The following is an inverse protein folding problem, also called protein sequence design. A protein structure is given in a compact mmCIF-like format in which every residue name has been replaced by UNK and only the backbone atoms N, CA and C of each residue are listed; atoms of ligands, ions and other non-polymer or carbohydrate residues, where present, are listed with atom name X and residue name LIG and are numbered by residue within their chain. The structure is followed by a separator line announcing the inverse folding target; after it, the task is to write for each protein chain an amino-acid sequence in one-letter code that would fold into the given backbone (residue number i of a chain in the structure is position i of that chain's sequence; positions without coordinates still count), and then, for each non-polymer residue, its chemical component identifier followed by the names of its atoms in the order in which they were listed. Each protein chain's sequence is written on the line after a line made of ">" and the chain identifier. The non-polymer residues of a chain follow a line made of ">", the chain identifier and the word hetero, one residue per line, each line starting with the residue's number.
data_IF_533506442067
#
_entry.id   IF_533506442067
#
_cell.length_a   1.000
_cell.length_b   1.000
_cell.length_c   1.000
_cell.angle_alpha   90.00
_cell.angle_beta   90.00
_cell.angle_gamma   90.00
#
_symmetry.space_group_name_H-M   'P 1'
#
loop_
_entity.id
_entity.type
_entity.pdbx_description
1 polymer ?
#
# COMPACT_ATOMS: atom_id res chain seq x y z
N UNK A 1 -15.85 -20.01 10.31
CA UNK A 1 -15.62 -19.91 8.95
C UNK A 1 -15.83 -18.94 8.47
N UNK A 2 -16.46 -17.82 9.13
CA UNK A 2 -16.41 -16.13 8.31
C UNK A 2 -15.33 -15.68 8.53
N UNK A 3 -14.53 -15.72 9.87
CA UNK A 3 -13.51 -15.00 10.36
C UNK A 3 -12.02 -15.92 8.99
N UNK A 4 -12.37 -16.69 9.31
CA UNK A 4 -10.88 -18.01 8.50
C UNK A 4 -11.38 -17.46 7.03
N UNK A 5 -11.77 -16.93 6.42
CA UNK A 5 -12.39 -16.65 4.93
C UNK A 5 -11.77 -15.39 4.51
N UNK A 6 -12.59 -14.20 5.49
CA UNK A 6 -11.65 -12.40 5.62
C UNK A 6 -10.48 -12.46 6.07
N UNK A 7 -9.90 -13.29 6.93
CA UNK A 7 -8.59 -13.85 7.13
C UNK A 7 -7.77 -13.88 5.41
N UNK A 8 -8.12 -15.19 5.04
CA UNK A 8 -7.50 -15.22 3.60
C UNK A 8 -7.83 -14.30 2.49
N UNK A 9 -8.91 -13.97 2.23
CA UNK A 9 -8.66 -12.45 1.42
C UNK A 9 -8.09 -11.30 2.05
N UNK A 10 -7.47 -11.15 3.28
CA UNK A 10 -6.77 -10.08 3.78
C UNK A 10 -5.41 -9.93 2.96
N UNK A 11 -4.87 -11.96 3.29
CA UNK A 11 -3.54 -12.31 2.71
C UNK A 11 -3.75 -11.92 1.34
N UNK A 12 -4.55 -12.27 0.43
CA UNK A 12 -4.74 -12.48 -0.93
C UNK A 12 -4.37 -10.89 -1.55
N UNK A 13 -4.90 -10.08 -0.81
CA UNK A 13 -5.13 -8.62 -1.10
C UNK A 13 -3.53 -8.32 -0.81
N UNK A 14 -3.16 -8.12 0.06
CA UNK A 14 -1.33 -7.98 0.34
C UNK A 14 -0.54 -8.47 -0.54
N UNK A 15 -0.53 -9.97 -0.84
CA UNK A 15 0.34 -10.11 -1.39
C UNK A 15 0.04 -9.74 -3.38
N UNK A 16 -1.08 -9.64 -3.80
CA UNK A 16 -1.40 -8.91 -4.80
C UNK A 16 -0.36 -7.48 -5.01
N UNK A 17 -0.54 -6.62 -4.25
CA UNK A 17 -0.39 -5.26 -3.78
C UNK A 17 1.76 -5.40 -3.81
N UNK A 18 1.65 -6.20 -2.88
CA UNK A 18 3.52 -6.46 -2.96
C UNK A 18 3.89 -7.24 -4.52
N UNK A 19 2.89 -7.33 -4.99
CA UNK A 19 3.64 -8.00 -6.20
C UNK A 19 3.46 -7.35 -7.67
N UNK A 20 3.35 -6.08 -7.32
CA UNK A 20 3.06 -5.08 -8.05
C UNK A 20 3.94 -3.94 -8.11
N UNK A 21 4.63 -4.23 -7.08
CA UNK A 21 6.38 -3.07 -6.52
C UNK A 21 7.35 -3.24 -7.70
N UNK A 22 7.72 -4.78 -7.76
CA UNK A 22 8.70 -5.18 -8.51
C UNK A 22 8.71 -4.70 -9.88
N UNK A 23 7.20 -4.75 -10.45
CA UNK A 23 6.50 -4.69 -11.92
C UNK A 23 7.01 -3.17 -12.07
N UNK A 24 6.73 -2.13 -11.25
CA UNK A 24 6.62 -0.59 -11.41
C UNK A 24 8.54 -0.77 -10.88
N UNK A 25 9.49 -0.98 -10.44
CA UNK A 25 10.37 -0.51 -10.57
C UNK A 25 11.59 -0.97 -11.88
N UNK A 26 10.73 -2.74 -12.70
CA UNK A 26 11.10 -2.84 -13.53
C UNK A 26 10.40 -1.97 -15.01
N UNK A 27 9.56 -1.40 -15.13
CA UNK A 27 9.08 -0.25 -16.08
C UNK A 27 9.92 0.87 -15.39
N UNK A 28 10.61 1.14 -14.51
CA UNK A 28 11.59 2.53 -14.40
C UNK A 28 12.89 2.30 -15.01
N UNK A 29 13.53 1.05 -14.63
CA UNK A 29 14.87 0.38 -15.20
C UNK A 29 14.72 0.43 -16.42
N UNK A 30 13.72 -0.11 -17.02
CA UNK A 30 13.77 0.11 -18.90
C UNK A 30 13.55 1.40 -19.67
N UNK A 31 12.99 2.56 -18.74
CA UNK A 31 12.86 3.94 -19.22
C UNK A 31 14.02 5.22 -18.58
N UNK A 32 14.94 4.63 -17.50
CA UNK A 32 16.25 4.85 -17.11
C UNK A 32 16.63 4.03 -17.27
N UNK A 33 18.08 4.09 -18.72
CA UNK A 33 18.96 2.82 -18.30
C UNK A 33 20.34 3.76 -17.95
N UNK A 34 20.55 4.66 -17.44
CA UNK A 34 21.18 6.01 -17.07
C UNK A 34 21.48 5.32 -15.26
N UNK A 35 20.09 5.46 -15.16
CA UNK A 35 20.02 5.09 -13.77
C UNK A 35 19.93 3.40 -13.09
N UNK A 36 20.34 2.95 -13.28
CA UNK A 36 20.93 0.90 -12.78
C UNK A 36 21.07 1.46 -11.18
N UNK A 37 20.56 0.49 -10.04
CA UNK A 37 20.77 0.42 -8.55
C UNK A 37 19.41 1.65 -7.37
N UNK A 38 18.70 1.81 -8.73
CA UNK A 38 17.64 2.51 -7.48
C UNK A 38 16.56 1.84 -6.99
N UNK A 39 16.84 0.35 -7.05
CA UNK A 39 16.04 -0.39 -6.33
C UNK A 39 15.62 -0.64 -4.39
N UNK A 40 17.20 -0.48 -3.88
CA UNK A 40 17.00 -0.15 -2.47
C UNK A 40 16.43 0.90 -2.08
N UNK A 41 16.40 2.25 -3.06
CA UNK A 41 15.54 2.92 -2.37
C UNK A 41 14.07 2.95 -2.61
N UNK A 42 13.79 2.43 -3.59
CA UNK A 42 12.30 2.27 -3.76
C UNK A 42 11.47 0.99 -2.55
N UNK A 43 12.40 0.39 -2.10
CA UNK A 43 12.01 -0.61 -1.29
C UNK A 43 11.97 -0.11 0.38
N UNK A 44 13.33 0.92 0.21
CA UNK A 44 13.48 1.44 1.84
C UNK A 44 12.46 2.56 2.16
N UNK A 45 11.70 3.26 0.80
CA UNK A 45 10.79 4.01 0.99
C UNK A 45 9.53 3.81 0.73
N UNK A 46 9.58 2.34 0.13
CA UNK A 46 8.09 1.64 0.62
C UNK A 46 7.80 1.11 1.88
N UNK A 47 8.51 0.70 2.56
CA UNK A 47 8.51 -0.02 3.74
C UNK A 47 8.88 1.04 5.07
N UNK A 48 9.19 2.18 4.47
CA UNK A 48 9.25 3.19 5.34
C UNK A 48 7.67 4.26 5.70
N UNK A 49 7.48 4.23 4.45
CA UNK A 49 5.73 4.89 4.09
C UNK A 49 5.19 3.49 4.74
N UNK A 50 4.68 2.36 4.42
CA UNK A 50 4.21 1.18 5.49
C UNK A 50 4.36 1.24 6.61
N UNK A 51 5.80 1.96 7.31
CA UNK A 51 5.54 1.65 8.84
C UNK A 51 5.15 3.25 9.62
N UNK A 52 5.60 4.64 8.48
CA UNK A 52 4.84 5.28 8.72
C UNK A 52 3.48 6.06 9.22
N UNK A 53 2.53 5.26 8.00
CA UNK A 53 1.43 5.23 7.73
C UNK A 53 0.56 4.34 9.04
N UNK A 54 1.14 3.17 9.09
CA UNK A 54 0.87 2.38 10.29
C UNK A 54 0.95 3.24 11.72
N UNK A 55 2.30 4.13 11.73
CA UNK A 55 2.68 4.97 13.29
C UNK A 55 1.31 6.12 12.96
N UNK A 56 1.50 6.98 11.77
CA UNK A 56 0.28 8.11 11.54
C UNK A 56 -0.88 7.76 11.83
N UNK A 57 -1.78 6.69 11.70
CA UNK A 57 -3.11 5.92 11.56
C UNK A 57 -3.41 6.14 13.31
N UNK A 58 -2.45 4.89 14.09
CA UNK A 58 -2.54 4.79 15.29
C UNK A 58 -1.95 6.58 16.22
N UNK A 59 -1.25 7.23 15.84
CA UNK A 59 -1.19 8.67 16.35
C UNK A 59 -2.26 9.61 16.15
N UNK A 60 -2.93 9.84 14.73
CA UNK A 60 -4.13 10.60 14.84
C UNK A 60 -5.45 10.11 15.34
N UNK A 61 -5.52 8.58 15.14
CA UNK A 61 -6.53 7.94 15.79
C UNK A 61 -6.90 8.90 17.69
N UNK A 62 -5.47 8.66 17.92
CA UNK A 62 -5.26 8.97 19.61
C UNK A 62 -5.58 10.37 19.56
N UNK A 63 -5.02 11.26 19.01
CA UNK A 63 -5.13 12.44 19.06
C UNK A 63 -6.56 12.70 19.00
N UNK A 64 -7.20 12.09 17.86
CA UNK A 64 -8.51 12.90 17.29
C UNK A 64 -9.27 12.74 18.75
N UNK A 65 -9.35 11.21 19.46
CA UNK A 65 -9.89 10.90 20.42
C UNK A 65 -9.63 11.74 22.04
N UNK A 66 -8.28 12.03 22.04
CA UNK A 66 -7.90 12.93 23.30
C UNK A 66 -8.96 14.14 23.16
N UNK A 67 -8.45 14.95 21.97
CA UNK A 67 -9.38 16.13 21.54
C UNK A 67 -11.44 16.47 21.52
N UNK A 68 -11.58 14.83 21.21
CA UNK A 68 -13.38 14.61 20.85
C UNK A 68 -13.49 14.46 23.17
N UNK A 69 -12.32 14.35 23.84
CA UNK A 69 -12.53 14.31 25.40
C UNK A 69 -13.08 13.21 25.65
N UNK A 70 -12.58 11.21 25.34
CA UNK A 70 -12.51 10.15 25.33
C UNK A 70 -11.76 10.13 26.77
N UNK A 71 -12.86 9.20 27.65
CA UNK A 71 -12.64 9.09 29.31
C UNK A 71 -12.66 7.50 29.18
N UNK A 72 -11.80 6.53 28.68
CA UNK A 72 -11.48 5.37 29.40
C UNK A 72 -12.93 4.61 30.38
N UNK A 73 -13.76 4.29 30.72
CA UNK A 73 -14.40 3.43 31.58
C UNK A 73 -15.67 4.67 32.08
N UNK A 74 -15.93 5.66 31.13
CA UNK A 74 -17.10 6.14 31.38
C UNK A 74 -18.24 5.30 31.03
N UNK A 75 -19.61 5.28 31.80
CA UNK A 75 -21.31 5.11 32.09
C UNK A 75 -22.24 5.59 31.00
N UNK A 76 -21.31 6.41 30.76
CA UNK A 76 -22.03 7.38 29.15
C UNK A 76 -21.46 8.32 28.33
N UNK A 77 -20.94 8.15 26.99
CA UNK A 77 -19.91 8.72 26.26
C UNK A 77 -20.43 10.01 25.88
N UNK A 78 -20.05 10.82 24.84
CA UNK A 78 -20.48 12.03 24.64
C UNK A 78 -20.83 11.53 23.22
N UNK A 79 -21.93 12.15 22.36
CA UNK A 79 -22.30 11.33 20.98
C UNK A 79 -21.25 12.12 20.03
N UNK A 80 -20.62 13.08 20.32
CA UNK A 80 -19.66 13.70 19.57
C UNK A 80 -18.14 12.57 19.30
N UNK A 81 -17.98 11.72 20.21
CA UNK A 81 -16.53 10.35 20.29
C UNK A 81 -17.06 9.70 19.68
N UNK A 82 -18.35 8.90 19.85
CA UNK A 82 -19.22 8.08 18.91
C UNK A 82 -18.62 8.78 17.31
N UNK A 83 -19.42 9.78 17.56
CA UNK A 83 -18.98 10.23 15.73
C UNK A 83 -18.25 10.09 14.81
N UNK A 84 -16.73 10.97 16.06
CA UNK A 84 -15.54 10.89 15.48
C UNK A 84 -14.87 9.62 15.08
N UNK A 85 -15.09 8.51 16.12
CA UNK A 85 -14.71 6.84 15.93
C UNK A 85 -15.40 6.46 14.50
N UNK A 86 -16.69 6.74 14.46
CA UNK A 86 -17.41 6.42 13.14
C UNK A 86 -16.71 7.16 11.83
N UNK A 87 -16.63 8.38 12.00
CA UNK A 87 -15.83 9.28 10.94
C UNK A 87 -14.15 8.61 10.66
N UNK A 88 -13.37 7.68 11.72
CA UNK A 88 -12.46 7.73 11.63
C UNK A 88 -12.07 6.13 10.76
N UNK A 89 -12.92 5.30 11.17
CA UNK A 89 -12.96 3.86 10.60
C UNK A 89 -13.45 4.06 9.48
N UNK A 90 -14.41 4.39 9.09
CA UNK A 90 -15.44 4.29 7.81
C UNK A 90 -15.01 5.44 6.65
N UNK A 91 -15.35 6.82 6.49
CA UNK A 91 -15.17 7.40 5.51
C UNK A 91 -13.67 8.01 5.52
N UNK A 92 -12.84 7.87 6.33
CA UNK A 92 -11.32 8.09 5.99
C UNK A 92 -10.85 6.55 5.34
N UNK A 93 -11.14 5.37 5.89
CA UNK A 93 -10.20 4.34 4.69
C UNK A 93 -10.98 4.08 3.23
N UNK A 94 -12.46 4.52 3.19
CA UNK A 94 -13.21 4.67 1.73
C UNK A 94 -12.37 6.09 1.24
N UNK A 95 -12.36 6.88 1.24
CA UNK A 95 -11.59 8.25 0.41
C UNK A 95 -10.01 7.77 0.22
N UNK A 96 -9.53 7.45 1.00
CA UNK A 96 -8.06 6.62 0.83
C UNK A 96 -8.11 5.76 -0.48
N UNK A 97 -9.16 4.82 -0.16
CA UNK A 97 -8.99 4.14 -1.48
C UNK A 97 -9.85 4.35 -3.01
N UNK A 98 -10.76 5.30 -2.40
CA UNK A 98 -10.88 6.34 -3.57
C UNK A 98 -9.78 6.88 -4.35
N UNK A 99 -8.84 7.70 -3.92
CA UNK A 99 -8.13 8.29 -3.92
C UNK A 99 -7.03 7.18 -4.61
N UNK A 100 -6.63 5.62 -3.99
CA UNK A 100 -5.46 4.85 -4.83
C UNK A 100 -6.31 4.04 -5.82
N UNK A 101 -7.72 4.00 -6.04
CA UNK A 101 -8.55 3.62 -7.06
C UNK A 101 -8.15 4.48 -8.43
N UNK A 102 -8.49 5.87 -8.13
CA UNK A 102 -8.16 7.14 -9.22
C UNK A 102 -7.04 7.49 -9.70
N UNK A 103 -5.89 7.12 -8.73
CA UNK A 103 -3.87 6.68 -8.99
C UNK A 103 -3.92 5.49 -9.95
N UNK A 104 -4.64 4.64 -9.45
CA UNK A 104 -4.86 3.21 -10.59
C UNK A 104 -5.23 3.53 -12.06
N UNK A 105 -6.67 3.74 -11.94
CA UNK A 105 -7.08 4.61 -12.94
C UNK A 105 -6.11 5.15 -14.40
N UNK A 106 -5.60 5.92 -13.08
CA UNK A 106 -4.50 7.04 -14.55
C UNK A 106 -3.50 6.20 -14.82
N UNK A 107 -3.19 5.15 -14.15
CA UNK A 107 -2.05 3.90 -14.55
C UNK A 107 -2.20 2.74 -15.70
N UNK A 108 -2.52 3.41 -16.57
CA UNK A 108 -2.72 2.59 -18.30
C UNK A 108 -1.50 1.62 -18.09
N UNK A 109 -1.37 0.33 -17.41
CA UNK A 109 -0.93 -0.48 -17.82
C UNK A 109 -1.48 -1.06 -19.13
N UNK A 110 -1.20 -0.79 -20.64
CA UNK A 110 -1.10 -1.38 -21.31
C UNK A 110 -0.61 -2.65 -21.33
N UNK A 111 -1.24 -4.07 -21.71
CA UNK A 111 -0.44 -5.46 -21.80
C UNK A 111 0.64 -5.25 -22.83
N UNK A 112 0.28 -4.69 -23.95
CA UNK A 112 1.65 -4.32 -24.70
C UNK A 112 2.56 -4.14 -23.89
N UNK A 113 2.78 -2.71 -23.41
CA UNK A 113 3.40 -2.47 -22.71
C UNK A 113 4.51 -3.18 -21.76
N UNK A 114 3.73 -4.21 -20.67
CA UNK A 114 4.30 -5.18 -20.07
C UNK A 114 4.76 -6.18 -21.05
N UNK A 115 4.70 -6.34 -22.11
CA UNK A 115 5.51 -7.44 -22.95
C UNK A 115 6.64 -7.09 -23.48
N UNK A 116 7.30 -5.61 -23.55
CA UNK A 116 7.96 -4.51 -24.01
C UNK A 116 9.09 -4.95 -23.07
N UNK A 117 8.54 -4.52 -22.03
CA UNK A 117 9.34 -4.39 -20.29
C UNK A 117 9.73 -6.12 -20.44
N UNK A 118 9.28 -7.15 -20.47
CA UNK A 118 9.61 -8.50 -20.50
C UNK A 118 10.27 -8.36 -21.79
N UNK A 119 10.40 -8.69 -22.88
CA UNK A 119 11.29 -8.69 -23.71
C UNK A 119 12.71 -7.73 -23.56
N UNK A 120 12.47 -6.54 -23.07
CA UNK A 120 14.17 -5.67 -22.66
C UNK A 120 15.17 -6.05 -21.75
N UNK A 121 14.09 -6.84 -20.44
CA UNK A 121 14.80 -7.58 -19.69
C UNK A 121 14.97 -8.75 -19.79
N UNK A 122 14.64 -9.50 -20.65
CA UNK A 122 15.17 -11.03 -21.48
C UNK A 122 16.34 -10.64 -22.37
N UNK A 123 16.75 -9.70 -23.43
CA UNK A 123 17.49 -8.77 -23.81
C UNK A 123 18.74 -8.44 -22.87
N UNK A 124 18.53 -8.34 -21.89
CA UNK A 124 19.79 -7.61 -20.86
C UNK A 124 19.96 -8.33 -19.52
N UNK A 125 19.59 -9.55 -19.76
CA UNK A 125 20.22 -11.03 -18.96
C UNK A 125 19.24 -10.25 -17.32
N UNK A 126 18.06 -9.49 -17.13
CA UNK A 126 17.47 -9.38 -15.76
C UNK A 126 16.84 -10.90 -15.33
N UNK A 127 16.40 -11.52 -15.98
CA UNK A 127 15.71 -13.14 -15.67
C UNK A 127 16.00 -13.75 -14.28
N UNK A 128 17.41 -13.61 -14.08
CA UNK A 128 18.15 -13.68 -12.66
C UNK A 128 18.09 -13.28 -11.53
N UNK A 129 17.08 -12.28 -11.78
CA UNK A 129 16.87 -11.49 -10.39
C UNK A 129 15.42 -11.55 -9.68
N UNK A 130 14.34 -12.05 -10.26
CA UNK A 130 13.16 -12.92 -9.74
C UNK A 130 13.21 -14.11 -9.15
N UNK A 131 14.69 -15.17 -9.05
CA UNK A 131 14.69 -15.61 -8.43
C UNK A 131 15.38 -15.57 -6.58
N UNK A 132 16.36 -14.65 -6.50
CA UNK A 132 17.04 -14.13 -5.42
C UNK A 132 16.27 -13.81 -4.32
N UNK A 133 15.42 -13.42 -4.53
CA UNK A 133 14.21 -12.44 -3.40
C UNK A 133 13.50 -13.44 -2.79
N UNK A 134 13.88 -14.66 -2.81
CA UNK A 134 12.77 -15.56 -2.14
C UNK A 134 13.82 -16.63 -1.13
N UNK A 135 15.25 -15.94 -0.61
CA UNK A 135 16.44 -16.50 0.27
C UNK A 135 16.27 -15.25 1.42
#
# INVERSE_FOLDING_TARGET
>A
IHVNIFKTYAVCLFIYFRSMLPDVVDDFKVKNPSCQDLEPLFYSCYVFFNKLGGGMSVGVSTLVLYFAGYKPGACKHNPEVIYSLRVLFAPVPICLLLISLVIFCFYPINEERRQSIQEALRKAGYVFLSVYLED
#
